data_IF_482753753112
#
_entry.id   IF_482753753112
#
_cell.length_a   1.000
_cell.length_b   1.000
_cell.length_c   1.000
_cell.angle_alpha   90.00
_cell.angle_beta   90.00
_cell.angle_gamma   90.00
#
_symmetry.space_group_name_H-M   'P 1'
#
loop_
_entity.id
_entity.type
_entity.pdbx_description
1 polymer ?
#
# COMPACT_ATOMS: atom_id res chain seq x y z
N UNK A 1 -47.26 -40.12 9.55
CA UNK A 1 -46.25 -39.21 8.94
C UNK A 1 -45.24 -39.90 8.42
N UNK A 2 -44.84 -39.91 6.60
CA UNK A 2 -43.91 -40.12 5.97
C UNK A 2 -42.60 -39.45 6.70
N UNK A 3 -41.70 -40.40 7.13
CA UNK A 3 -40.30 -39.64 7.77
C UNK A 3 -39.40 -39.15 6.32
N UNK A 4 -40.08 -39.02 5.58
CA UNK A 4 -39.65 -38.76 4.33
C UNK A 4 -39.16 -36.89 4.64
N UNK A 5 -40.18 -36.65 4.75
CA UNK A 5 -40.34 -35.05 5.24
C UNK A 5 -39.46 -34.39 6.00
N UNK A 6 -39.37 -34.72 7.34
CA UNK A 6 -39.12 -34.13 8.49
C UNK A 6 -36.87 -34.21 7.78
N UNK A 7 -36.75 -35.51 7.21
CA UNK A 7 -35.42 -35.60 6.62
C UNK A 7 -35.35 -34.90 5.14
N UNK A 8 -36.20 -34.61 4.50
CA UNK A 8 -36.28 -33.53 3.60
C UNK A 8 -35.90 -31.97 4.10
N UNK A 9 -36.80 -31.38 5.41
CA UNK A 9 -36.49 -30.57 5.85
C UNK A 9 -35.22 -30.48 6.68
N UNK A 10 -34.55 -31.35 7.21
CA UNK A 10 -33.28 -31.49 7.61
C UNK A 10 -31.99 -30.71 6.56
N UNK A 11 -32.57 -31.74 5.40
CA UNK A 11 -30.90 -31.63 4.19
C UNK A 11 -31.46 -30.23 3.52
N UNK A 12 -32.62 -29.91 3.35
CA UNK A 12 -32.81 -28.25 2.84
C UNK A 12 -32.21 -27.35 4.05
N UNK A 13 -32.20 -27.48 5.30
CA UNK A 13 -31.87 -26.46 6.10
C UNK A 13 -30.38 -26.75 6.56
N UNK A 14 -29.31 -28.14 5.93
CA UNK A 14 -28.60 -28.02 6.02
C UNK A 14 -27.72 -27.54 4.77
N UNK A 15 -27.86 -27.64 3.35
CA UNK A 15 -27.68 -27.00 2.36
C UNK A 15 -27.79 -25.54 1.94
N UNK A 16 -28.52 -25.42 2.65
CA UNK A 16 -28.82 -23.32 3.09
C UNK A 16 -27.99 -22.54 3.68
N UNK A 17 -27.49 -23.71 4.96
CA UNK A 17 -26.63 -23.14 6.42
C UNK A 17 -25.33 -23.13 5.02
N UNK A 18 -24.88 -24.90 4.57
CA UNK A 18 -23.75 -24.80 4.19
C UNK A 18 -23.94 -23.51 2.86
N UNK A 19 -24.44 -23.13 2.44
CA UNK A 19 -24.40 -22.30 0.97
C UNK A 19 -24.51 -20.80 1.81
N UNK A 20 -24.85 -20.44 2.86
CA UNK A 20 -24.56 -19.32 3.95
C UNK A 20 -22.91 -19.23 4.12
N UNK A 21 -23.12 -20.30 4.52
CA UNK A 21 -21.33 -20.34 5.17
C UNK A 21 -20.37 -20.38 4.02
N UNK A 22 -20.75 -20.90 2.70
CA UNK A 22 -19.74 -20.87 1.67
C UNK A 22 -19.90 -19.24 1.22
N UNK A 23 -21.07 -18.69 0.89
CA UNK A 23 -20.91 -16.99 0.38
C UNK A 23 -20.33 -15.93 1.16
N UNK A 24 -20.44 -16.54 2.25
CA UNK A 24 -20.03 -15.26 3.28
C UNK A 24 -18.88 -15.46 4.01
N UNK A 25 -18.12 -16.72 3.79
CA UNK A 25 -17.08 -17.31 3.97
C UNK A 25 -15.73 -16.58 2.74
N UNK A 26 -16.55 -17.09 1.71
CA UNK A 26 -15.71 -17.15 0.29
C UNK A 26 -15.99 -14.97 -0.03
N UNK A 27 -16.67 -14.16 0.65
CA UNK A 27 -16.59 -12.78 0.49
C UNK A 27 -15.67 -12.57 1.47
N UNK A 28 -15.41 -12.60 2.94
CA UNK A 28 -14.42 -12.53 3.24
C UNK A 28 -12.46 -12.72 3.29
N UNK A 29 -13.17 -14.12 2.76
CA UNK A 29 -11.24 -14.64 2.08
C UNK A 29 -11.26 -13.74 0.61
N UNK A 30 -11.81 -13.65 0.02
CA UNK A 30 -12.01 -12.53 -0.78
C UNK A 30 -11.33 -11.27 -0.80
N UNK A 31 -11.95 -10.50 0.62
CA UNK A 31 -10.80 -9.35 0.84
C UNK A 31 -9.64 -9.62 1.56
N UNK A 32 -9.59 -10.72 2.22
CA UNK A 32 -8.52 -10.91 2.64
C UNK A 32 -7.25 -11.42 2.37
N UNK A 33 -7.32 -11.66 0.82
CA UNK A 33 -6.67 -12.49 -0.44
C UNK A 33 -5.75 -11.33 -0.53
N UNK A 34 -3.89 -12.19 -0.87
CA UNK A 34 -3.04 -11.23 -1.88
C UNK A 34 -3.51 -10.73 -2.54
N UNK A 35 -3.36 -9.59 -2.88
CA UNK A 35 -3.34 -9.31 -4.66
C UNK A 35 -2.20 -9.79 -5.60
N UNK A 36 -0.95 -9.01 -4.90
CA UNK A 36 0.50 -9.51 -5.36
C UNK A 36 0.87 -10.73 -5.61
N UNK A 37 0.59 -12.14 -4.39
CA UNK A 37 0.76 -13.45 -4.60
C UNK A 37 -0.14 -13.55 -6.07
N UNK A 38 -1.52 -13.46 -5.52
CA UNK A 38 -2.63 -13.92 -6.49
C UNK A 38 -2.40 -13.82 -7.82
N UNK A 39 -1.56 -12.51 -8.47
CA UNK A 39 -1.16 -11.94 -9.87
C UNK A 39 -0.22 -12.65 -10.27
N UNK A 40 1.12 -12.93 -9.24
CA UNK A 40 2.07 -14.17 -9.54
C UNK A 40 1.38 -15.56 -10.10
N UNK A 41 0.70 -16.21 -9.32
CA UNK A 41 0.22 -17.05 -9.44
C UNK A 41 -0.57 -17.41 -10.45
N UNK A 42 -1.23 -16.66 -11.24
CA UNK A 42 -2.36 -16.40 -12.15
C UNK A 42 -0.90 -16.34 -13.50
N UNK A 43 0.30 -15.39 -13.48
CA UNK A 43 1.17 -15.23 -14.29
C UNK A 43 1.56 -16.65 -14.90
N UNK A 44 2.08 -17.27 -13.21
CA UNK A 44 2.58 -19.02 -13.28
C UNK A 44 1.54 -19.83 -14.04
N UNK A 45 0.77 -19.51 -14.45
CA UNK A 45 -0.51 -20.44 -14.62
C UNK A 45 -1.34 -20.73 -14.25
N UNK A 46 -1.39 -21.05 -12.71
CA UNK A 46 -2.52 -21.52 -12.31
C UNK A 46 -4.01 -20.58 -12.91
N UNK A 47 -5.05 -21.63 -12.80
CA UNK A 47 -5.71 -21.70 -13.38
C UNK A 47 -7.21 -21.16 -12.85
N UNK A 48 -6.98 -20.99 -10.86
CA UNK A 48 -7.41 -20.61 -10.35
C UNK A 48 -7.37 -19.55 -9.43
N UNK A 49 -5.98 -19.05 -9.52
CA UNK A 49 -5.66 -17.68 -9.18
C UNK A 49 -6.04 -17.03 -10.54
N UNK A 50 -5.98 -17.44 -11.76
CA UNK A 50 -6.40 -16.46 -13.04
C UNK A 50 -7.91 -15.94 -12.94
N UNK A 51 -8.57 -17.16 -12.36
CA UNK A 51 -10.40 -17.23 -12.35
C UNK A 51 -10.24 -15.93 -11.07
N UNK A 52 -9.78 -15.88 -10.04
CA UNK A 52 -9.88 -14.88 -8.92
C UNK A 52 -9.37 -13.73 -9.08
N UNK A 53 -8.24 -13.42 -9.83
CA UNK A 53 -8.04 -12.81 -10.84
C UNK A 53 -8.70 -11.85 -11.56
N UNK A 54 -9.63 -12.55 -12.43
CA UNK A 54 -10.68 -12.05 -13.23
C UNK A 54 -11.75 -11.25 -12.20
N UNK A 55 -12.69 -11.77 -10.73
CA UNK A 55 -13.60 -11.27 -10.61
C UNK A 55 -12.86 -9.94 -9.25
N UNK A 56 -11.43 -10.12 -9.09
CA UNK A 56 -10.36 -8.77 -8.33
C UNK A 56 -10.14 -7.69 -9.61
N UNK A 57 -10.42 -7.77 -10.72
CA UNK A 57 -10.22 -7.04 -12.02
C UNK A 57 -11.88 -6.64 -12.25
N UNK A 58 -13.24 -7.04 -11.71
CA UNK A 58 -14.56 -7.21 -12.24
C UNK A 58 -15.58 -7.23 -10.49
N UNK A 59 -15.11 -6.45 -9.78
CA UNK A 59 -15.86 -6.92 -8.58
C UNK A 59 -16.68 -6.53 -8.34
N UNK A 60 -17.85 -6.14 -9.39
CA UNK A 60 -18.86 -5.77 -9.32
C UNK A 60 -19.48 -7.40 -9.52
N UNK A 61 -19.18 -8.58 -10.41
CA UNK A 61 -19.56 -9.80 -10.62
C UNK A 61 -19.63 -9.96 -9.37
N UNK A 62 -18.21 -10.29 -8.86
CA UNK A 62 -18.06 -10.89 -7.63
C UNK A 62 -19.24 -10.81 -6.30
N UNK A 63 -19.45 -9.08 -6.11
CA UNK A 63 -20.36 -8.59 -5.12
C UNK A 63 -21.69 -9.05 -5.62
N UNK A 64 -21.74 -9.58 -6.76
CA UNK A 64 -23.60 -9.11 -6.86
C UNK A 64 -23.71 -11.00 -6.51
N UNK A 65 -22.72 -11.70 -7.30
CA UNK A 65 -23.05 -13.33 -6.97
C UNK A 65 -22.86 -13.51 -5.47
N UNK A 66 -22.01 -13.18 -4.63
CA UNK A 66 -21.93 -13.50 -2.89
C UNK A 66 -23.02 -12.58 -2.58
N UNK A 67 -23.77 -11.75 -2.93
CA UNK A 67 -24.52 -10.78 -2.20
C UNK A 67 -26.32 -12.18 -2.69
N UNK A 68 -26.10 -11.99 -4.13
CA UNK A 68 -27.34 -13.03 -4.37
C UNK A 68 -27.41 -14.34 -3.85
N UNK A 69 -26.24 -15.05 -4.17
CA UNK A 69 -25.66 -16.10 -3.06
C UNK A 69 -26.27 -16.30 -1.57
N UNK A 70 -25.67 -15.43 -0.90
CA UNK A 70 -26.13 -15.47 0.57
C UNK A 70 -27.36 -14.98 0.97
N UNK A 71 -27.87 -13.61 -0.02
CA UNK A 71 -29.34 -14.13 0.46
C UNK A 71 -30.22 -15.35 0.40
N UNK A 72 -30.21 -15.67 -1.04
CA UNK A 72 -30.83 -16.64 -1.12
C UNK A 72 -30.50 -18.55 -0.61
N UNK A 73 -29.49 -18.00 -0.05
CA UNK A 73 -28.68 -19.43 0.81
C UNK A 73 -29.86 -18.93 2.16
N UNK A 74 -29.93 -17.54 2.48
CA UNK A 74 -30.62 -17.58 3.70
C UNK A 74 -31.87 -17.38 4.04
N UNK A 75 -32.94 -17.29 2.80
CA UNK A 75 -33.41 -17.39 2.37
C UNK A 75 -34.51 -18.83 2.56
N UNK A 76 -33.25 -19.74 1.86
CA UNK A 76 -33.70 -21.33 1.56
C UNK A 76 -33.52 -21.80 3.35
N UNK A 77 -33.00 -21.24 4.37
CA UNK A 77 -32.41 -21.43 5.73
C UNK A 77 -33.93 -21.53 6.48
N UNK A 78 -34.14 -19.87 6.60
CA UNK A 78 -35.53 -19.05 6.90
C UNK A 78 -36.51 -20.50 6.21
N UNK A 79 -37.05 -20.67 5.34
CA UNK A 79 -37.97 -21.58 4.50
C UNK A 79 -37.72 -22.44 5.43
N UNK A 80 -36.48 -23.32 5.35
CA UNK A 80 -36.66 -24.84 6.23
C UNK A 80 -36.84 -24.97 7.64
N UNK A 81 -36.86 -24.13 7.64
CA UNK A 81 -36.99 -23.78 9.76
C UNK A 81 -38.20 -23.63 9.99
N UNK A 82 -38.88 -23.04 9.41
CA UNK A 82 -40.63 -22.55 8.77
C UNK A 82 -41.55 -24.05 8.96
N UNK A 83 -40.96 -24.63 7.66
CA UNK A 83 -41.27 -25.76 7.19
C UNK A 83 -41.03 -26.93 8.36
N UNK A 84 -39.64 -27.04 8.64
CA UNK A 84 -39.89 -27.54 9.87
C UNK A 84 -40.72 -27.46 11.22
N UNK A 85 -41.06 -26.29 11.37
CA UNK A 85 -42.03 -26.23 12.36
C UNK A 85 -43.66 -26.34 12.37
N UNK A 86 -44.17 -26.37 10.67
CA UNK A 86 -45.16 -26.81 10.44
C UNK A 86 -45.08 -28.67 10.46
N UNK A 87 -43.92 -29.36 10.26
CA UNK A 87 -43.87 -30.29 10.62
C UNK A 87 -44.11 -30.92 11.79
N UNK A 88 -43.71 -30.56 12.85
CA UNK A 88 -43.73 -30.52 13.74
C UNK A 88 -44.21 -29.82 15.11
N UNK A 89 -45.02 -29.26 14.78
CA UNK A 89 -46.13 -28.44 15.49
C UNK A 89 -47.29 -28.48 15.15
N UNK A 90 -47.42 -29.07 13.53
CA UNK A 90 -48.80 -29.01 12.48
C UNK A 90 -49.14 -27.35 11.71
N UNK A 91 -48.67 -26.52 12.51
CA UNK A 91 -48.98 -25.18 12.18
C UNK A 91 -48.24 -23.99 12.46
N UNK A 92 -47.51 -23.05 12.26
CA UNK A 92 -46.91 -21.71 12.69
C UNK A 92 -47.65 -20.99 13.06
N UNK A 93 -47.49 -20.74 14.37
CA UNK A 93 -47.91 -19.87 15.05
C UNK A 93 -47.14 -18.53 15.65
N UNK A 94 -47.61 -17.41 15.89
CA UNK A 94 -46.55 -16.28 16.07
C UNK A 94 -45.54 -16.70 17.72
N UNK A 95 -46.24 -17.76 18.23
CA UNK A 95 -45.40 -18.25 19.68
C UNK A 95 -44.07 -19.16 19.03
N UNK A 96 -44.60 -20.06 18.08
CA UNK A 96 -43.92 -20.90 17.45
C UNK A 96 -43.01 -20.52 16.86
N UNK A 97 -43.08 -18.75 15.63
CA UNK A 97 -42.30 -18.19 14.98
C UNK A 97 -41.51 -17.70 16.06
N UNK A 98 -41.23 -16.76 16.94
CA UNK A 98 -40.59 -15.60 17.68
C UNK A 98 -39.88 -17.37 18.24
N UNK A 99 -40.36 -18.35 18.86
CA UNK A 99 -39.07 -19.09 19.41
C UNK A 99 -38.28 -19.91 18.48
N UNK A 100 -38.77 -20.37 17.19
CA UNK A 100 -37.94 -20.80 16.23
C UNK A 100 -36.84 -19.78 15.67
N UNK A 101 -37.42 -17.99 15.72
CA UNK A 101 -36.65 -17.45 15.39
C UNK A 101 -35.03 -17.06 16.26
N UNK A 102 -35.54 -17.22 17.35
CA UNK A 102 -34.53 -17.07 18.73
C UNK A 102 -33.61 -18.39 19.01
N UNK A 103 -34.18 -19.42 18.74
CA UNK A 103 -33.50 -20.43 18.55
C UNK A 103 -32.39 -20.92 18.00
N UNK A 104 -32.71 -20.72 16.67
CA UNK A 104 -32.26 -20.54 15.49
C UNK A 104 -31.34 -19.63 14.97
N UNK A 105 -31.42 -18.66 15.11
CA UNK A 105 -30.70 -17.21 14.78
C UNK A 105 -29.46 -17.36 15.03
N UNK A 106 -29.21 -17.69 16.54
CA UNK A 106 -27.81 -18.28 16.94
C UNK A 106 -27.10 -19.19 15.90
N UNK A 107 -27.57 -20.40 16.09
CA UNK A 107 -27.55 -21.58 14.58
C UNK A 107 -26.52 -20.89 13.82
N UNK A 108 -27.46 -19.85 13.24
CA UNK A 108 -27.61 -19.88 11.49
C UNK A 108 -26.20 -18.80 11.46
N UNK A 109 -26.08 -17.91 12.67
CA UNK A 109 -25.29 -16.45 12.99
C UNK A 109 -24.10 -17.80 12.80
N UNK A 110 -24.29 -18.11 13.96
CA UNK A 110 -22.65 -19.03 14.05
C UNK A 110 -22.27 -19.82 13.51
N UNK A 111 -22.88 -20.91 12.66
CA UNK A 111 -22.34 -21.62 11.31
C UNK A 111 -22.55 -21.35 9.81
N UNK A 112 -23.38 -19.90 9.91
CA UNK A 112 -23.27 -19.77 8.63
C UNK A 112 -22.79 -18.89 8.07
N UNK A 113 -21.91 -17.67 9.82
CA UNK A 113 -21.79 -16.11 8.85
C UNK A 113 -20.13 -16.69 10.05
N UNK A 114 -20.43 -16.71 11.29
CA UNK A 114 -19.41 -16.29 12.10
C UNK A 114 -18.25 -17.33 11.86
N UNK A 115 -18.28 -18.49 12.15
CA UNK A 115 -17.41 -19.65 11.65
C UNK A 115 -16.88 -19.92 10.55
N UNK A 116 -17.54 -19.48 9.71
CA UNK A 116 -16.80 -19.58 8.06
C UNK A 116 -16.08 -18.55 7.54
N UNK A 117 -16.73 -16.95 8.40
CA UNK A 117 -15.74 -15.78 7.97
C UNK A 117 -14.39 -15.97 9.04
N UNK A 118 -14.25 -16.63 10.15
CA UNK A 118 -13.22 -16.59 10.88
C UNK A 118 -12.45 -17.67 10.16
N UNK A 119 -12.71 -19.01 9.89
CA UNK A 119 -11.94 -19.68 8.99
C UNK A 119 -10.86 -19.11 7.51
N UNK A 120 -11.88 -18.68 6.46
CA UNK A 120 -11.84 -17.64 5.78
C UNK A 120 -10.48 -16.66 5.78
N UNK A 121 -10.93 -16.05 7.05
CA UNK A 121 -9.96 -14.92 7.41
C UNK A 121 -8.91 -15.19 7.66
N UNK A 122 -8.62 -16.57 7.96
CA UNK A 122 -7.35 -17.18 7.94
C UNK A 122 -6.81 -17.70 7.65
N UNK A 123 -7.02 -18.30 6.32
CA UNK A 123 -6.34 -19.40 5.57
C UNK A 123 -7.66 -18.84 4.17
N UNK A 124 -7.56 -17.35 3.41
CA UNK A 124 -8.55 -17.26 2.58
C UNK A 124 -7.91 -17.38 1.51
N UNK A 125 -6.35 -17.88 0.98
CA UNK A 125 -6.14 -18.19 -0.51
C UNK A 125 -6.48 -19.70 -0.61
N UNK A 126 -5.95 -20.57 0.27
CA UNK A 126 -6.40 -22.10 0.32
C UNK A 126 -7.49 -22.71 0.38
N UNK A 127 -8.64 -21.98 1.10
CA UNK A 127 -10.22 -21.72 1.20
C UNK A 127 -10.97 -21.49 -0.38
N UNK A 128 -10.56 -20.09 -0.87
CA UNK A 128 -10.90 -19.90 -2.19
C UNK A 128 -10.47 -20.18 -3.23
N UNK A 129 -9.04 -21.35 -2.96
CA UNK A 129 -8.89 -22.04 -3.76
C UNK A 129 -9.68 -23.07 -4.09
N UNK A 130 -9.67 -23.65 -3.14
CA UNK A 130 -10.64 -25.23 -2.89
C UNK A 130 -12.08 -24.96 -3.77
N UNK A 131 -12.66 -23.57 -3.07
CA UNK A 131 -14.02 -23.37 -3.38
C UNK A 131 -14.39 -22.64 -4.74
N UNK A 132 -13.23 -22.30 -5.61
CA UNK A 132 -13.50 -21.34 -6.83
C UNK A 132 -14.06 -22.05 -7.62
N UNK A 133 -13.79 -23.46 -7.70
CA UNK A 133 -14.71 -24.10 -9.00
C UNK A 133 -16.41 -23.95 -8.08
N UNK A 134 -16.84 -24.48 -7.64
CA UNK A 134 -18.25 -24.25 -6.89
C UNK A 134 -18.63 -22.47 -6.89
N UNK A 135 -17.49 -21.93 -6.76
CA UNK A 135 -18.08 -20.21 -7.22
C UNK A 135 -18.12 -19.64 -8.32
N UNK A 136 -17.59 -20.21 -8.92
CA UNK A 136 -17.57 -20.64 -10.51
C UNK A 136 -18.78 -20.74 -11.14
N UNK A 137 -19.37 -22.00 -10.72
CA UNK A 137 -20.66 -22.85 -11.06
C UNK A 137 -21.88 -21.91 -10.45
N UNK A 138 -21.69 -21.42 -9.26
CA UNK A 138 -22.60 -20.51 -8.52
C UNK A 138 -22.95 -19.22 -9.23
N UNK A 139 -21.49 -18.62 -9.67
CA UNK A 139 -21.75 -17.16 -11.01
C UNK A 139 -22.39 -17.63 -11.82
N UNK A 140 -22.25 -18.97 -12.56
CA UNK A 140 -23.01 -18.86 -14.02
C UNK A 140 -24.29 -19.55 -13.32
N UNK A 141 -24.94 -19.87 -12.43
CA UNK A 141 -26.18 -20.28 -12.37
C UNK A 141 -27.24 -19.09 -12.00
N UNK A 142 -26.51 -18.23 -11.06
CA UNK A 142 -26.76 -17.00 -10.63
C UNK A 142 -26.74 -15.75 -10.68
N UNK A 143 -25.89 -15.55 -12.11
CA UNK A 143 -25.75 -14.30 -13.66
C UNK A 143 -27.40 -14.29 -13.88
N UNK A 144 -28.24 -14.23 -14.42
CA UNK A 144 -29.44 -13.95 -14.43
C UNK A 144 -30.19 -13.00 -13.11
N UNK A 145 -30.13 -13.45 -11.75
CA UNK A 145 -30.25 -12.27 -10.79
C UNK A 145 -29.78 -11.94 -10.35
N UNK A 146 -28.30 -11.92 -10.70
CA UNK A 146 -27.08 -11.05 -10.29
C UNK A 146 -27.10 -9.64 -11.68
N UNK A 147 -27.89 -9.79 -12.41
CA UNK A 147 -26.94 -8.69 -13.64
C UNK A 147 -27.58 -7.56 -13.53
N UNK A 148 -29.06 -7.49 -12.49
CA UNK A 148 -29.64 -6.32 -12.47
C UNK A 148 -28.64 -5.64 -11.20
N UNK A 149 -28.21 -6.00 -10.54
CA UNK A 149 -27.06 -5.93 -9.32
C UNK A 149 -25.92 -5.40 -10.06
N UNK A 150 -25.25 -5.89 -11.03
CA UNK A 150 -24.04 -5.52 -11.77
C UNK A 150 -24.22 -4.20 -12.26
N UNK A 151 -25.33 -4.14 -12.64
CA UNK A 151 -26.12 -2.96 -13.34
C UNK A 151 -25.48 -1.84 -12.80
N UNK A 152 -26.96 -1.81 -11.50
CA UNK A 152 -26.74 -0.98 -10.38
C UNK A 152 -25.16 -0.48 -9.80
N UNK A 153 -24.13 -1.27 -9.87
CA UNK A 153 -22.97 -1.22 -9.45
C UNK A 153 -22.32 -0.25 -10.23
N UNK A 154 -21.95 -0.67 -11.61
CA UNK A 154 -21.35 0.24 -12.71
C UNK A 154 -22.14 1.39 -12.93
N UNK A 155 -23.32 2.02 -12.58
CA UNK A 155 -23.79 3.05 -13.02
C UNK A 155 -23.08 4.06 -11.60
N UNK A 156 -23.10 3.30 -10.02
CA UNK A 156 -22.55 3.74 -9.12
C UNK A 156 -21.41 4.37 -9.54
N UNK A 157 -20.29 3.59 -10.19
CA UNK A 157 -18.88 4.05 -10.50
C UNK A 157 -18.62 4.83 -12.12
N UNK A 158 -19.94 4.86 -12.68
CA UNK A 158 -20.15 5.70 -13.53
C UNK A 158 -20.25 7.33 -12.97
N UNK A 159 -20.79 7.45 -12.04
CA UNK A 159 -21.71 8.83 -10.88
C UNK A 159 -20.50 8.98 -10.28
N UNK A 160 -19.54 7.92 -9.56
CA UNK A 160 -18.59 8.31 -9.28
C UNK A 160 -17.17 8.04 -9.28
N UNK A 161 -16.68 8.63 -10.47
CA UNK A 161 -15.44 7.96 -11.36
C UNK A 161 -14.60 8.52 -9.96
N UNK A 162 -13.28 6.81 -9.74
CA UNK A 162 -12.25 7.58 -9.05
C UNK A 162 -11.29 8.79 -9.54
N UNK A 163 -10.82 9.66 -9.00
CA UNK A 163 -10.84 11.32 -9.40
C UNK A 163 -9.81 11.37 -10.28
N UNK A 164 -9.84 12.44 -11.10
CA UNK A 164 -9.19 12.59 -12.34
C UNK A 164 -6.95 12.35 -12.23
N UNK A 165 -6.59 12.31 -13.17
CA UNK A 165 -5.00 12.40 -13.25
C UNK A 165 -4.33 12.36 -12.26
N UNK A 166 -4.06 13.77 -11.73
CA UNK A 166 -3.86 14.27 -10.42
C UNK A 166 -3.72 13.55 -9.16
N UNK A 167 -5.16 13.31 -8.63
CA UNK A 167 -5.69 12.44 -7.74
C UNK A 167 -5.39 10.96 -7.90
N UNK A 168 -5.00 10.17 -9.13
CA UNK A 168 -4.87 8.55 -9.51
C UNK A 168 -3.23 8.93 -9.60
N UNK A 169 -2.30 10.14 -9.23
CA UNK A 169 -0.92 9.92 -9.55
C UNK A 169 -0.36 9.78 -8.14
N UNK A 170 -1.20 10.24 -6.90
CA UNK A 170 -0.69 10.40 -5.62
C UNK A 170 -1.39 8.83 -5.04
N UNK A 171 -2.39 8.66 -5.36
CA UNK A 171 -3.08 7.15 -5.19
C UNK A 171 -2.58 6.05 -5.57
N UNK A 172 -1.56 6.65 -6.90
CA UNK A 172 -1.40 5.21 -7.61
C UNK A 172 0.03 5.16 -6.89
N UNK A 173 0.81 5.81 -6.49
CA UNK A 173 2.20 6.15 -5.25
C UNK A 173 1.80 5.06 -4.51
N UNK A 174 0.82 5.62 -3.46
CA UNK A 174 0.03 5.07 -1.79
C UNK A 174 -0.35 3.56 -1.98
N UNK A 175 -0.67 3.56 -3.37
CA UNK A 175 -0.94 2.22 -3.64
C UNK A 175 0.04 0.87 -4.34
N UNK A 176 1.19 1.78 -4.82
CA UNK A 176 2.52 0.65 -4.67
C UNK A 176 2.56 0.64 -3.86
N UNK A 177 3.18 1.61 -3.03
CA UNK A 177 4.08 1.61 -1.34
C UNK A 177 3.17 0.19 -0.64
N UNK A 178 1.71 0.12 -0.89
CA UNK A 178 1.12 -1.24 -0.09
C UNK A 178 1.15 -2.16 -0.48
N UNK A 179 1.40 -2.46 -2.42
CA UNK A 179 1.74 -3.18 -2.78
C UNK A 179 3.18 -3.84 -2.24
N UNK A 180 4.17 -3.09 -2.75
CA UNK A 180 5.26 -3.50 -1.88
C UNK A 180 5.15 -4.18 -0.74
N UNK A 181 5.00 -3.25 0.39
CA UNK A 181 4.23 -3.66 1.32
C UNK A 181 3.91 -5.67 1.99
N UNK A 182 2.54 -5.06 0.98
CA UNK A 182 1.72 -6.70 0.73
C UNK A 182 3.35 -7.96 0.29
N UNK A 183 3.70 -7.13 -0.74
CA UNK A 183 4.67 -8.55 -0.90
C UNK A 183 5.87 -8.56 -0.18
N UNK A 184 6.48 -7.63 0.99
CA UNK A 184 7.25 -8.18 1.79
C UNK A 184 6.24 -9.25 2.72
N UNK A 185 5.59 -8.90 3.09
CA UNK A 185 4.88 -9.76 4.01
C UNK A 185 4.46 -10.78 3.26
N UNK A 186 4.72 -11.45 2.17
CA UNK A 186 4.62 -12.13 1.41
C UNK A 186 5.70 -13.26 0.80
N UNK A 187 6.89 -12.69 1.52
CA UNK A 187 7.78 -12.89 1.21
C UNK A 187 8.31 -12.91 -0.27
N UNK A 188 7.38 -12.54 -1.13
CA UNK A 188 8.36 -12.01 -1.85
C UNK A 188 8.98 -11.06 -2.63
N UNK A 189 9.41 -10.13 -1.34
CA UNK A 189 10.27 -8.69 -0.87
C UNK A 189 11.31 -9.03 -0.35
N UNK A 190 12.34 -9.20 0.23
CA UNK A 190 13.21 -8.79 1.66
C UNK A 190 13.04 -7.50 2.29
N UNK A 191 13.20 -7.22 3.31
CA UNK A 191 12.96 -6.17 4.10
C UNK A 191 13.92 -5.18 3.97
N UNK A 192 14.90 -5.49 3.36
CA UNK A 192 15.80 -4.00 2.63
C UNK A 192 15.67 -3.92 1.19
N UNK A 193 15.09 -4.77 0.52
CA UNK A 193 14.00 -4.38 -0.74
C UNK A 193 12.95 -3.66 -0.67
N UNK A 194 12.19 -3.78 0.06
CA UNK A 194 11.01 -2.68 0.36
C UNK A 194 11.28 -1.84 0.80
N UNK A 195 12.16 -1.65 1.73
CA UNK A 195 12.81 -0.09 2.40
C UNK A 195 13.73 0.67 1.08
N UNK A 196 14.30 -0.04 -0.25
CA UNK A 196 14.98 0.77 -0.77
C UNK A 196 13.63 1.37 -1.62
N UNK A 197 12.84 0.20 -1.98
CA UNK A 197 11.04 0.90 -2.62
C UNK A 197 10.74 1.76 -2.44
N UNK A 198 10.29 1.47 -0.83
CA UNK A 198 9.74 2.43 -0.72
C UNK A 198 9.93 4.10 0.04
N UNK A 199 11.84 3.98 0.43
CA UNK A 199 12.13 5.41 0.51
C UNK A 199 12.40 6.28 -1.01
N UNK A 200 12.79 5.16 -2.02
CA UNK A 200 13.01 6.27 -3.46
C UNK A 200 11.48 6.23 -3.83
N UNK A 201 10.63 5.45 -3.79
CA UNK A 201 9.02 6.27 -4.01
C UNK A 201 8.69 7.10 -3.46
N UNK A 202 9.43 7.45 -2.46
CA UNK A 202 8.42 8.62 -1.31
C UNK A 202 9.10 10.01 -1.15
N UNK A 203 10.53 9.42 -1.24
CA UNK A 203 11.62 10.68 -1.03
C UNK A 203 11.77 11.13 -2.64
N UNK A 204 12.70 10.58 -3.30
CA UNK A 204 12.82 11.10 -4.53
C UNK A 204 12.13 12.11 -5.39
N UNK A 205 10.66 11.96 -5.11
CA UNK A 205 9.57 13.56 -6.12
C UNK A 205 9.95 14.73 -5.13
N UNK A 206 10.15 14.54 -3.50
CA UNK A 206 10.51 15.57 -2.75
C UNK A 206 11.28 16.63 -2.95
N UNK A 207 11.05 17.42 -2.82
CA UNK A 207 12.27 19.28 -2.70
C UNK A 207 13.30 18.81 -2.31
N UNK A 208 14.40 19.29 -2.99
CA UNK A 208 15.69 19.29 -2.83
C UNK A 208 16.00 19.97 -1.18
N UNK A 209 15.16 20.82 -0.91
CA UNK A 209 15.07 21.81 0.06
C UNK A 209 14.65 21.12 1.51
N UNK A 210 14.16 19.64 1.42
CA UNK A 210 14.05 19.23 2.84
C UNK A 210 15.00 18.41 2.84
N UNK A 211 16.06 18.41 2.07
CA UNK A 211 17.39 17.38 2.39
C UNK A 211 18.74 18.53 2.70
N UNK A 212 18.08 20.00 2.42
CA UNK A 212 19.56 20.92 2.10
C UNK A 212 19.38 20.97 4.02
N UNK A 213 20.85 21.73 4.03
CA UNK A 213 21.59 22.39 4.99
C UNK A 213 21.68 23.68 5.30
N UNK A 214 20.28 24.15 6.26
CA UNK A 214 20.12 25.77 5.97
C UNK A 214 21.24 26.76 5.50
N UNK A 215 21.50 27.36 5.25
CA UNK A 215 22.63 28.77 5.17
C UNK A 215 23.26 28.89 6.33
N UNK A 216 22.45 28.97 7.56
CA UNK A 216 22.68 29.00 8.78
C UNK A 216 23.39 28.33 9.37
N UNK A 217 22.94 27.11 9.23
CA UNK A 217 23.30 25.51 9.63
C UNK A 217 24.80 25.11 8.94
N UNK A 218 25.45 25.65 7.67
CA UNK A 218 26.53 25.39 6.91
C UNK A 218 27.64 25.23 7.71
N UNK A 219 28.74 24.19 7.93
CA UNK A 219 29.37 24.31 8.38
C UNK A 219 30.54 24.39 7.27
N UNK A 220 31.51 25.73 7.52
CA UNK A 220 32.78 25.95 6.62
C UNK A 220 33.39 27.13 7.08
N UNK A 221 34.12 27.53 6.63
CA UNK A 221 34.97 28.96 6.49
C UNK A 221 35.07 29.95 5.28
N UNK A 222 35.49 30.72 5.78
CA UNK A 222 35.83 31.78 4.55
C UNK A 222 36.76 31.63 3.43
N UNK A 223 36.52 32.21 2.01
CA UNK A 223 37.63 31.89 1.52
C UNK A 223 39.05 32.24 1.36
N UNK A 224 38.87 33.16 2.73
CA UNK A 224 40.37 34.34 3.10
C UNK A 224 41.17 33.12 3.99
N UNK A 225 40.62 32.07 4.57
CA UNK A 225 40.99 31.19 5.28
C UNK A 225 42.87 30.94 5.03
N UNK A 226 43.50 30.89 6.07
CA UNK A 226 44.70 29.88 5.71
C UNK A 226 44.25 28.68 5.77
N UNK A 227 45.37 27.79 5.11
CA UNK A 227 45.57 26.97 5.11
C UNK A 227 45.55 26.04 6.56
N UNK A 228 46.60 26.59 7.62
CA UNK A 228 46.24 26.00 9.24
C UNK A 228 45.15 26.20 9.38
N UNK A 229 44.34 27.34 9.32
CA UNK A 229 42.74 27.51 9.71
C UNK A 229 41.48 26.55 9.14
N UNK A 230 41.85 25.78 8.06
CA UNK A 230 40.80 24.75 7.36
C UNK A 230 41.35 23.55 7.70
N UNK A 231 42.17 23.39 7.57
CA UNK A 231 43.31 22.06 8.40
C UNK A 231 42.66 21.94 10.26
N UNK A 232 42.67 23.01 10.68
CA UNK A 232 42.17 23.07 12.35
C UNK A 232 40.50 22.75 12.07
N UNK A 233 39.59 23.21 11.49
CA UNK A 233 38.79 23.03 11.16
C UNK A 233 37.77 21.94 10.74
N UNK A 234 38.49 21.03 9.73
CA UNK A 234 38.62 19.97 9.44
C UNK A 234 38.68 19.23 10.57
N UNK A 235 39.48 18.97 11.17
CA UNK A 235 40.08 18.44 12.28
C UNK A 235 39.32 18.64 13.67
N UNK A 236 38.23 19.80 14.29
CA UNK A 236 37.44 20.12 15.11
C UNK A 236 35.86 19.48 14.74
N UNK A 237 35.83 19.72 13.54
CA UNK A 237 34.19 18.90 12.86
C UNK A 237 34.35 17.54 12.86
N UNK A 238 35.53 16.87 12.31
CA UNK A 238 35.79 15.73 12.02
C UNK A 238 35.03 15.52 10.51
N UNK A 239 35.60 16.47 9.34
CA UNK A 239 34.58 16.50 8.06
C UNK A 239 35.98 16.52 7.18
N UNK A 240 35.91 15.53 6.17
CA UNK A 240 36.87 15.63 4.90
C UNK A 240 36.59 16.15 3.79
N UNK A 241 35.48 17.10 3.91
CA UNK A 241 35.19 17.85 2.68
C UNK A 241 34.87 19.65 3.66
N UNK A 242 35.26 21.03 3.58
CA UNK A 242 34.84 22.17 4.07
C UNK A 242 34.10 22.84 3.02
N UNK A 243 32.99 23.14 3.13
CA UNK A 243 31.98 24.21 2.63
C UNK A 243 33.07 25.97 2.69
N UNK A 244 33.22 26.88 1.78
CA UNK A 244 33.46 27.62 1.39
C UNK A 244 32.93 28.84 1.10
N UNK A 245 32.33 30.01 1.83
CA UNK A 245 31.35 31.25 2.24
C UNK A 245 32.32 32.40 1.54
N UNK A 246 31.99 32.99 0.90
CA UNK A 246 32.60 34.53 0.39
C UNK A 246 32.41 35.29 1.80
N UNK A 247 33.96 36.19 1.64
CA UNK A 247 34.35 36.66 2.55
C UNK A 247 32.94 37.47 3.00
N UNK A 248 32.79 38.55 1.53
CA UNK A 248 31.43 39.64 1.54
C UNK A 248 30.21 39.24 2.43
N UNK A 249 30.07 38.10 2.32
CA UNK A 249 28.47 37.30 2.95
C UNK A 249 28.79 36.12 3.75
N UNK A 250 28.80 35.53 4.28
CA UNK A 250 28.74 34.80 5.53
C UNK A 250 27.66 33.39 4.96
N UNK A 251 26.61 34.13 4.41
CA UNK A 251 25.76 33.10 3.69
C UNK A 251 26.08 32.66 2.32
N UNK A 252 26.41 33.39 1.85
CA UNK A 252 26.78 33.07 0.20
C UNK A 252 28.08 31.76 -0.28
N UNK A 253 27.13 30.89 0.44
CA UNK A 253 27.87 29.56 -0.06
C UNK A 253 28.15 29.03 -1.84
N UNK A 254 30.08 28.82 -2.27
CA UNK A 254 29.44 28.74 -3.60
C UNK A 254 30.60 27.89 -4.00
N UNK A 255 31.54 27.21 -2.85
CA UNK A 255 32.76 26.44 -2.93
C UNK A 255 32.79 25.42 -1.74
N UNK A 256 33.59 24.17 -2.11
CA UNK A 256 34.10 23.53 -0.92
C UNK A 256 35.26 22.96 -1.44
N UNK A 257 35.88 22.71 -0.71
CA UNK A 257 37.47 21.94 -0.59
C UNK A 257 37.87 20.58 0.40
N UNK A 258 38.56 19.86 -0.18
CA UNK A 258 38.81 18.51 -0.02
C UNK A 258 40.13 18.53 0.72
N UNK A 259 40.19 18.25 2.04
CA UNK A 259 41.10 18.18 3.26
C UNK A 259 42.30 17.39 2.77
N UNK A 260 42.28 16.68 1.79
CA UNK A 260 43.16 15.85 1.59
C UNK A 260 44.01 16.61 0.29
N UNK A 261 43.60 17.49 -0.49
CA UNK A 261 44.06 18.12 -1.82
C UNK A 261 44.40 19.01 -0.55
N UNK A 262 44.52 19.33 0.39
CA UNK A 262 44.66 20.47 1.01
C UNK A 262 45.98 20.03 1.98
N UNK A 263 45.95 18.66 2.04
CA UNK A 263 47.39 18.31 2.38
C UNK A 263 48.42 17.43 1.58
N UNK A 264 48.08 17.66 0.34
CA UNK A 264 48.76 16.84 -1.07
C UNK A 264 49.01 18.00 -1.75
N UNK A 265 48.15 19.26 -1.67
CA UNK A 265 48.77 19.91 -2.81
C UNK A 265 49.58 21.41 -2.28
N UNK A 266 50.71 21.51 -2.19
CA UNK A 266 51.44 23.07 -1.86
C UNK A 266 50.87 24.58 -2.35
N UNK A 267 50.34 24.13 -3.77
CA UNK A 267 49.89 25.16 -4.65
C UNK A 267 49.08 26.33 -3.98
N UNK A 268 48.55 27.23 -4.89
CA UNK A 268 48.02 28.59 -4.10
C UNK A 268 46.67 27.64 -3.84
N UNK A 269 45.64 28.10 -2.61
CA UNK A 269 44.86 27.31 -2.31
C UNK A 269 43.24 27.73 -2.53
N UNK A 270 43.59 28.52 -3.75
CA UNK A 270 42.16 29.20 -4.71
C UNK A 270 42.65 27.72 -6.10
N UNK A 271 43.32 27.37 -6.21
CA UNK A 271 43.29 26.39 -7.29
C UNK A 271 42.57 24.96 -6.82
N UNK A 272 42.41 24.76 -5.44
CA UNK A 272 42.08 23.60 -4.96
C UNK A 272 40.42 23.42 -4.28
N UNK A 273 39.63 25.02 -4.85
CA UNK A 273 38.52 25.49 -4.51
C UNK A 273 37.33 24.53 -5.87
N UNK A 274 36.84 23.76 -5.02
CA UNK A 274 35.60 23.29 -6.13
C UNK A 274 34.32 23.88 -6.18
N UNK A 275 33.59 24.78 -6.97
CA UNK A 275 32.78 25.29 -7.48
C UNK A 275 30.98 24.40 -7.29
N UNK A 276 30.21 24.83 -6.33
CA UNK A 276 29.18 24.07 -6.00
C UNK A 276 28.35 24.44 -7.56
N UNK A 277 28.20 23.73 -7.91
CA UNK A 277 27.05 23.47 -9.01
C UNK A 277 25.48 23.87 -8.20
N UNK A 278 24.74 24.86 -9.06
CA UNK A 278 23.46 25.44 -8.53
C UNK A 278 22.70 24.72 -8.63
N UNK A 279 21.48 24.37 -7.74
CA UNK A 279 20.39 23.98 -7.99
C UNK A 279 18.95 24.55 -7.44
N UNK A 280 17.90 24.31 -8.13
CA UNK A 280 16.77 24.83 -8.30
C UNK A 280 16.25 24.53 -6.77
N UNK A 281 15.41 25.28 -6.60
CA UNK A 281 14.62 24.59 -4.82
C UNK A 281 13.51 23.96 -5.63
N UNK A 282 13.07 24.17 -6.58
CA UNK A 282 12.36 23.26 -6.74
C UNK A 282 12.61 21.59 -7.18
N UNK A 283 13.68 21.51 -7.52
CA UNK A 283 14.48 20.36 -8.25
C UNK A 283 13.98 19.00 -7.14
N UNK A 284 14.27 17.58 -7.86
CA UNK A 284 13.66 16.76 -7.12
C UNK A 284 15.03 16.13 -6.66
N UNK A 285 14.85 16.01 -5.33
CA UNK A 285 16.02 14.86 -4.77
C UNK A 285 16.58 14.11 -5.68
N UNK A 286 16.12 13.43 -6.67
CA UNK A 286 16.87 12.82 -7.55
C UNK A 286 17.45 13.53 -8.76
N UNK A 287 17.00 14.27 -9.03
CA UNK A 287 17.46 15.11 -10.09
C UNK A 287 18.52 16.32 -9.47
N UNK A 288 18.67 16.42 -8.23
CA UNK A 288 19.83 16.79 -7.64
C UNK A 288 20.64 16.19 -7.60
N UNK A 289 20.55 14.64 -6.96
CA UNK A 289 21.84 13.86 -6.69
C UNK A 289 22.41 13.39 -8.25
N UNK A 290 21.65 13.37 -9.12
CA UNK A 290 21.70 13.42 -10.44
C UNK A 290 22.91 14.20 -10.93
N UNK A 291 22.30 15.40 -11.06
CA UNK A 291 22.90 16.92 -11.42
C UNK A 291 24.63 16.31 -11.07
N UNK A 292 24.75 16.32 -9.37
CA UNK A 292 26.06 16.26 -8.70
C UNK A 292 26.68 15.11 -9.45
N UNK A 293 26.16 14.06 -9.62
CA UNK A 293 26.59 12.79 -10.35
C UNK A 293 27.20 13.03 -11.40
N UNK A 294 26.60 14.04 -12.13
CA UNK A 294 26.96 14.22 -13.85
C UNK A 294 27.97 15.49 -13.46
N UNK A 295 28.06 16.43 -12.48
CA UNK A 295 29.37 17.22 -12.93
C UNK A 295 30.28 16.95 -11.67
N UNK A 296 30.01 15.40 -11.39
CA UNK A 296 31.70 14.72 -10.50
C UNK A 296 31.56 15.46 -8.98
N UNK A 297 30.98 16.31 -8.52
CA UNK A 297 30.66 17.39 -7.06
C UNK A 297 30.12 16.72 -5.97
N UNK A 298 30.48 16.84 -4.73
CA UNK A 298 29.80 16.16 -4.12
C UNK A 298 28.84 17.15 -3.09
N UNK A 299 29.47 17.90 -3.44
CA UNK A 299 28.10 19.38 -2.98
C UNK A 299 27.62 20.17 -4.18
N UNK A 300 26.15 20.61 -3.53
CA UNK A 300 25.67 21.80 -4.32
C UNK A 300 25.02 22.91 -3.65
N UNK A 301 24.79 24.15 -4.06
CA UNK A 301 24.13 25.21 -3.10
C UNK A 301 23.00 25.33 -3.94
N UNK A 302 22.05 25.04 -2.78
CA UNK A 302 20.49 25.58 -3.59
C UNK A 302 20.32 27.30 -3.55
N UNK A 303 19.45 28.08 -4.64
CA UNK A 303 19.78 29.33 -4.50
C UNK A 303 18.04 29.38 -5.05
N UNK A 304 17.70 30.72 -4.65
CA UNK A 304 16.20 30.97 -5.30
C UNK A 304 16.46 32.34 -5.88
N UNK A 305 17.21 32.78 -6.77
CA UNK A 305 17.58 33.74 -7.51
C UNK A 305 19.27 34.11 -7.26
N UNK A 306 19.33 35.18 -6.87
CA UNK A 306 20.86 35.12 -6.11
C UNK A 306 20.63 35.00 -4.75
N UNK A 307 20.02 34.50 -3.79
CA UNK A 307 20.09 34.09 -2.75
C UNK A 307 19.78 32.88 -2.12
N UNK A 308 21.50 32.38 -1.59
CA UNK A 308 21.51 30.92 -1.05
C UNK A 308 20.38 30.61 -0.17
N UNK A 309 19.55 29.28 0.15
CA UNK A 309 18.88 28.97 0.97
C UNK A 309 19.45 27.92 1.74
N UNK A 310 20.59 27.18 1.29
CA UNK A 310 21.32 25.94 1.60
C UNK A 310 21.97 25.23 0.83
N UNK A 311 22.72 24.48 1.75
CA UNK A 311 23.59 23.28 0.73
C UNK A 311 23.52 21.98 1.07
N UNK A 312 24.04 20.69 -0.28
CA UNK A 312 23.37 19.61 -0.09
C UNK A 312 24.38 18.85 -0.48
N UNK A 313 24.49 17.53 -0.30
CA UNK A 313 25.49 16.85 0.28
C UNK A 313 24.92 15.71 -0.83
N UNK A 314 25.75 15.17 -1.96
CA UNK A 314 25.09 13.87 -2.46
C UNK A 314 25.11 12.70 -1.78
N UNK A 315 25.91 12.41 -0.91
CA UNK A 315 26.12 11.79 0.36
C UNK A 315 24.95 11.68 1.36
N UNK A 316 24.08 12.99 1.21
CA UNK A 316 23.27 13.05 2.04
C UNK A 316 21.98 12.66 1.21
N UNK A 317 21.77 13.71 0.47
CA UNK A 317 20.60 12.56 -0.60
C UNK A 317 20.37 11.37 -0.90
N UNK A 318 21.42 10.81 -1.47
CA UNK A 318 21.96 9.51 -1.64
C UNK A 318 21.37 8.37 0.03
N UNK A 319 21.99 8.89 1.14
CA UNK A 319 20.91 8.49 2.29
C UNK A 319 19.59 8.17 2.43
N UNK A 320 19.13 9.58 2.25
CA UNK A 320 17.23 10.24 2.55
C UNK A 320 17.16 9.02 1.32
N UNK A 321 17.40 8.91 0.43
CA UNK A 321 16.51 8.43 -0.93
C UNK A 321 16.23 6.83 -0.19
N UNK A 322 17.06 6.34 0.18
CA UNK A 322 17.16 4.66 0.72
C UNK A 322 16.12 4.91 1.96
N UNK A 323 16.25 5.63 2.92
CA UNK A 323 15.37 5.40 4.07
C UNK A 323 14.13 5.95 4.05
N UNK A 324 12.94 5.00 4.30
CA UNK A 324 11.70 5.00 4.38
C UNK A 324 11.32 6.28 4.97
N UNK A 325 10.47 7.35 4.95
CA UNK A 325 9.94 8.00 5.15
C UNK A 325 9.96 8.18 6.71
N UNK A 326 10.18 8.65 7.76
CA UNK A 326 9.73 8.47 9.20
C UNK A 326 8.13 9.38 9.02
N UNK A 327 6.92 8.21 9.38
CA UNK A 327 5.77 8.89 9.66
C UNK A 327 6.27 9.86 10.33
N UNK A 328 6.01 11.06 9.45
CA UNK A 328 6.07 11.99 10.84
C UNK A 328 4.37 11.27 11.93
N UNK A 329 4.70 11.71 12.74
CA UNK A 329 3.57 11.39 13.79
C UNK A 329 2.81 12.69 14.50
N UNK A 330 1.94 12.29 13.19
CA UNK A 330 0.70 12.81 13.42
C UNK A 330 -0.70 12.21 12.91
N UNK A 331 -0.69 11.07 12.77
CA UNK A 331 -1.44 10.18 12.44
C UNK A 331 -1.67 8.65 13.37
N UNK A 332 -1.77 9.86 14.86
CA UNK A 332 -2.78 8.36 16.12
C UNK A 332 -3.32 9.43 16.44
N UNK A 333 -4.93 9.45 15.49
CA UNK A 333 -6.05 9.62 16.27
C UNK A 333 -6.71 8.68 15.44
#
# INVERSE_FOLDING_TARGET
>A
MSWFEPIFVLLLFAIGLRLSAFFSGSETGFYRVSFPRLSIDAQAGDRVAKRLMWFARKPAYFVATTLVGNNLANFLTTFAISWGVVVLFGQVTNVTEIASTMLMSPVVFLFGELLPKNLYYRAPLSLLRRDSTLFMAAYYLLMPASWPLVGVTKLIERLYPEGGRRTELFLGRSRLVQLMTQGRHEGLLTDVQNRLANGVLQTAPLPVTDSMTPCDRVLGVSEESSREEILKFARRYATPLVALHRASAAEDWFAYIRVLDVLTDTGPLRSLFRPMPILSPSASKLDALQQLQIDGELYGVVKEGETVRGVVNSRGLCEQLFRPATPTGDLAL
#
